data_IF_470877798118
#
_entry.id   IF_470877798118
#
_cell.length_a   1.000
_cell.length_b   1.000
_cell.length_c   1.000
_cell.angle_alpha   90.00
_cell.angle_beta   90.00
_cell.angle_gamma   90.00
#
_symmetry.space_group_name_H-M   'P 1'
#
loop_
_entity.id
_entity.type
_entity.pdbx_description
1 polymer ?
#
# COMPACT_ATOMS: atom_id res chain seq x y z
N UNK A 1 -19.78 -15.12 -13.91
CA UNK A 1 -19.56 -15.40 -11.61
C UNK A 1 -20.43 -14.31 -11.02
N UNK A 2 -21.15 -14.64 -10.29
CA UNK A 2 -21.64 -13.78 -9.19
C UNK A 2 -20.13 -13.37 -8.19
N UNK A 3 -19.86 -12.16 -7.93
CA UNK A 3 -19.41 -10.81 -7.31
C UNK A 3 -19.43 -11.38 -6.24
N UNK A 4 -18.31 -12.16 -5.73
CA UNK A 4 -18.65 -12.83 -4.20
C UNK A 4 -17.88 -11.40 -3.96
N UNK A 5 -19.03 -10.64 -2.75
CA UNK A 5 -18.58 -9.16 -1.78
C UNK A 5 -17.18 -9.41 -1.25
N UNK A 6 -15.70 -9.18 -1.57
CA UNK A 6 -14.85 -9.04 -0.59
C UNK A 6 -14.71 -8.55 0.76
N UNK A 7 -14.72 -9.21 1.90
CA UNK A 7 -14.63 -8.93 3.16
C UNK A 7 -13.92 -7.22 2.90
N UNK A 8 -14.58 -6.38 3.95
CA UNK A 8 -14.10 -5.07 3.79
C UNK A 8 -12.21 -4.54 4.14
N UNK A 9 -11.81 -5.63 4.89
CA UNK A 9 -10.83 -5.84 4.95
C UNK A 9 -9.74 -5.90 3.51
N UNK A 10 -9.78 -6.79 2.62
CA UNK A 10 -9.85 -7.05 1.20
C UNK A 10 -10.00 -5.51 0.50
N UNK A 11 -11.13 -5.47 0.34
CA UNK A 11 -11.72 -3.74 -0.31
C UNK A 11 -10.80 -2.67 0.30
N UNK A 12 -10.83 -2.49 2.24
CA UNK A 12 -10.14 -1.09 2.22
C UNK A 12 -8.11 -2.00 1.86
N UNK A 13 -7.65 -2.97 1.86
CA UNK A 13 -6.41 -3.11 1.55
C UNK A 13 -5.86 -2.42 -0.14
N UNK A 14 -7.57 -3.05 -0.56
CA UNK A 14 -7.12 -2.51 -2.09
C UNK A 14 -7.37 -1.05 -2.59
N UNK A 15 -8.36 -0.26 -1.98
CA UNK A 15 -8.36 0.84 -2.33
C UNK A 15 -7.31 1.52 -1.39
N UNK A 16 -6.70 1.45 -0.61
CA UNK A 16 -5.28 1.95 0.39
C UNK A 16 -4.13 2.10 -0.51
N UNK A 17 -4.08 0.21 -0.90
CA UNK A 17 -2.91 0.12 -2.03
C UNK A 17 -2.93 0.76 -3.62
N UNK A 18 -4.36 0.53 -4.03
CA UNK A 18 -4.19 1.13 -5.34
C UNK A 18 -4.40 2.89 -5.39
N UNK A 19 -4.55 3.78 -4.64
CA UNK A 19 -4.53 5.10 -4.40
C UNK A 19 -3.39 5.09 -4.25
N UNK A 20 -2.26 4.92 -3.58
CA UNK A 20 -0.97 4.61 -3.13
C UNK A 20 0.00 4.50 -4.42
N UNK A 21 -0.06 3.29 -4.80
CA UNK A 21 -0.22 2.45 -6.27
C UNK A 21 -0.03 3.49 -7.34
N UNK A 22 -1.20 4.37 -7.69
CA UNK A 22 -1.71 4.98 -8.71
C UNK A 22 -0.90 5.90 -8.47
N UNK A 23 -0.36 6.67 -7.87
CA UNK A 23 0.85 7.95 -7.09
C UNK A 23 1.97 7.93 -7.65
N UNK A 24 2.20 6.23 -7.10
CA UNK A 24 3.88 6.54 -7.41
C UNK A 24 4.04 5.78 -8.87
N UNK A 25 2.96 5.16 -9.66
CA UNK A 25 2.42 4.72 -11.28
C UNK A 25 2.74 5.94 -11.90
N UNK A 26 1.89 6.88 -11.74
CA UNK A 26 1.57 8.15 -13.10
C UNK A 26 2.72 9.09 -11.91
N UNK A 27 3.13 9.34 -11.14
CA UNK A 27 3.35 10.65 -10.27
C UNK A 27 4.50 10.09 -9.03
N UNK A 28 5.37 9.78 -9.39
CA UNK A 28 6.57 8.48 -8.56
C UNK A 28 6.99 10.02 -7.69
N UNK A 29 8.06 11.47 -8.51
CA UNK A 29 8.38 12.04 -7.92
C UNK A 29 7.68 13.18 -6.96
N UNK A 30 6.16 13.54 -7.05
CA UNK A 30 5.85 13.82 -6.18
C UNK A 30 5.56 13.25 -5.38
N UNK A 31 4.57 12.24 -5.26
CA UNK A 31 4.70 11.14 -3.99
C UNK A 31 6.28 11.17 -2.73
N UNK A 32 7.40 10.99 -3.95
CA UNK A 32 8.14 10.92 -3.02
C UNK A 32 8.51 12.11 -2.04
N UNK A 33 9.20 13.28 -2.94
CA UNK A 33 8.58 14.59 -2.13
C UNK A 33 7.53 15.27 -1.46
N UNK A 34 6.52 14.59 -1.58
CA UNK A 34 5.04 14.86 -0.35
C UNK A 34 5.72 13.94 0.70
N UNK A 35 5.77 13.16 1.00
CA UNK A 35 6.38 11.86 2.07
C UNK A 35 7.45 12.09 2.59
N UNK A 36 8.96 12.39 1.64
CA UNK A 36 10.32 12.59 2.39
C UNK A 36 11.02 13.48 2.02
N UNK A 37 12.11 14.20 2.78
CA UNK A 37 13.08 15.30 2.46
C UNK A 37 14.01 14.79 1.17
N UNK A 38 13.69 14.56 0.43
CA UNK A 38 14.73 14.19 -0.78
C UNK A 38 13.86 14.33 -2.42
N UNK A 39 14.85 14.67 -2.99
CA UNK A 39 14.88 15.39 -4.42
C UNK A 39 15.15 13.68 -5.08
N UNK A 40 13.90 13.08 -5.99
CA UNK A 40 14.07 12.02 -6.25
C UNK A 40 14.79 11.72 -7.50
N UNK A 41 15.73 11.48 -8.14
CA UNK A 41 16.60 11.54 -8.90
C UNK A 41 15.90 10.28 -10.11
N UNK A 42 16.39 9.89 -11.43
CA UNK A 42 15.99 8.87 -12.41
C UNK A 42 15.83 7.87 -11.64
N UNK A 43 16.25 7.17 -10.63
CA UNK A 43 16.41 6.06 -10.55
C UNK A 43 14.88 5.33 -9.21
N UNK A 44 15.33 6.46 -8.33
CA UNK A 44 13.74 6.53 -7.53
C UNK A 44 12.36 6.67 -8.19
N UNK A 45 12.62 7.79 -9.39
CA UNK A 45 11.04 7.65 -10.27
C UNK A 45 11.11 6.71 -10.82
N UNK A 46 11.72 5.86 -11.41
CA UNK A 46 11.77 4.52 -12.40
C UNK A 46 11.58 3.32 -11.09
N UNK A 47 12.19 3.41 -10.16
CA UNK A 47 11.43 2.38 -8.87
C UNK A 47 9.86 2.62 -8.52
N UNK A 48 9.77 4.16 -8.07
CA UNK A 48 8.19 4.56 -7.89
C UNK A 48 7.79 3.81 -8.86
N UNK A 49 7.39 4.38 -10.29
CA UNK A 49 6.50 3.32 -11.38
C UNK A 49 6.77 1.75 -11.05
N UNK A 50 7.77 1.16 -11.20
CA UNK A 50 7.52 0.10 -11.01
C UNK A 50 6.60 -0.87 -9.85
N UNK A 51 7.25 0.33 -8.45
CA UNK A 51 6.77 -0.20 -7.75
C UNK A 51 5.04 -0.17 -7.60
N UNK A 52 4.62 1.24 -8.02
CA UNK A 52 3.15 1.81 -8.17
C UNK A 52 2.22 0.07 -9.41
N UNK A 53 3.06 0.28 -10.57
CA UNK A 53 2.54 -1.03 -11.42
C UNK A 53 2.03 -2.31 -10.89
N UNK A 54 3.78 -3.04 -9.64
CA UNK A 54 3.21 -4.02 -9.00
C UNK A 54 2.08 -3.77 -7.96
N UNK A 55 2.15 -3.09 -7.53
CA UNK A 55 0.71 -2.64 -6.28
C UNK A 55 -0.23 -2.46 -7.18
N UNK A 56 -0.54 -2.19 -8.13
CA UNK A 56 -2.20 -2.12 -9.06
C UNK A 56 -2.36 -3.32 -9.08
N UNK A 57 -1.58 -4.05 -10.11
CA UNK A 57 -0.82 -5.30 -10.50
C UNK A 57 -1.79 -6.81 -9.10
N UNK A 58 -1.25 -6.74 -7.84
CA UNK A 58 -1.32 -7.53 -6.91
C UNK A 58 -2.57 -6.53 -5.95
N UNK A 59 -3.12 -5.48 -6.70
CA UNK A 59 -4.64 -5.48 -6.04
C UNK A 59 -5.99 -6.14 -7.13
N UNK A 60 -5.23 -5.68 -8.39
CA UNK A 60 -6.16 -6.61 -9.52
C UNK A 60 -6.42 -7.82 -9.15
N UNK A 61 -4.99 -8.86 -8.97
CA UNK A 61 -4.96 -10.42 -8.37
C UNK A 61 -6.10 -10.20 -7.10
N UNK A 62 -5.71 -9.60 -5.95
CA UNK A 62 -6.71 -9.87 -5.17
C UNK A 62 -8.19 -10.06 -5.15
N UNK A 63 -8.35 -8.64 -5.98
CA UNK A 63 -9.99 -8.45 -6.42
C UNK A 63 -10.33 -9.90 -6.88
N UNK A 64 -9.65 -10.33 -8.07
CA UNK A 64 -9.92 -11.60 -8.83
C UNK A 64 -9.68 -13.10 -8.24
N UNK A 65 -8.85 -13.20 -7.35
CA UNK A 65 -9.03 -14.37 -6.49
C UNK A 65 -9.83 -14.95 -5.58
N UNK A 66 -10.20 -16.11 -5.02
CA UNK A 66 -10.52 -16.78 -3.96
C UNK A 66 -10.19 -15.80 -2.59
N UNK A 67 -11.19 -15.57 -1.89
CA UNK A 67 -11.35 -14.78 -1.02
C UNK A 67 -10.13 -15.64 0.38
N UNK A 68 -10.43 -17.06 0.42
CA UNK A 68 -10.00 -18.07 1.19
C UNK A 68 -8.21 -17.38 0.94
N UNK A 69 -8.38 -17.35 -0.33
CA UNK A 69 -6.68 -17.69 -0.55
C UNK A 69 -6.02 -15.94 -0.26
N UNK A 70 -6.96 -15.04 -0.77
CA UNK A 70 -6.50 -13.56 -0.63
C UNK A 70 -6.53 -13.37 0.94
N UNK A 71 -7.14 -13.89 1.69
CA UNK A 71 -7.20 -13.14 2.69
C UNK A 71 -6.07 -12.87 3.91
N UNK A 72 -5.46 -14.72 4.01
CA UNK A 72 -3.99 -14.41 4.72
C UNK A 72 -3.19 -13.87 3.90
N UNK A 73 -3.18 -13.48 2.72
CA UNK A 73 -1.97 -12.94 2.14
C UNK A 73 -1.93 -11.51 2.01
N UNK A 74 -3.14 -10.96 2.32
CA UNK A 74 -3.56 -9.65 1.91
C UNK A 74 -3.09 -8.94 3.99
N UNK A 75 -3.17 -9.89 4.75
CA UNK A 75 -3.03 -9.44 6.11
C UNK A 75 -1.77 -9.68 6.30
N UNK A 76 -0.84 -10.91 5.85
CA UNK A 76 0.38 -10.82 5.70
C UNK A 76 1.11 -9.90 5.18
N UNK A 77 0.31 -9.53 3.93
CA UNK A 77 1.09 -8.39 2.90
C UNK A 77 1.10 -7.10 3.63
N UNK A 78 0.07 -6.76 4.27
CA UNK A 78 -0.24 -5.70 5.02
C UNK A 78 0.41 -5.08 6.05
N UNK A 79 0.53 -6.36 7.17
CA UNK A 79 1.66 -6.64 8.41
C UNK A 79 3.20 -6.29 7.77
N UNK A 80 3.92 -6.97 6.46
CA UNK A 80 4.92 -6.61 6.22
C UNK A 80 5.14 -4.97 5.71
N UNK A 81 4.46 -4.50 4.52
CA UNK A 81 4.11 -3.16 4.57
C UNK A 81 4.10 -2.42 5.68
N UNK A 82 3.44 -2.79 6.51
CA UNK A 82 3.45 -1.56 7.79
C UNK A 82 4.88 -1.49 8.64
N UNK A 83 5.55 -2.59 8.28
CA UNK A 83 6.83 -2.89 9.17
C UNK A 83 7.77 -2.12 8.45
N UNK A 84 7.82 -2.57 7.28
CA UNK A 84 9.16 -2.66 5.96
C UNK A 84 8.97 -1.16 5.31
N UNK A 85 7.80 -0.44 5.64
CA UNK A 85 7.22 0.45 4.52
C UNK A 85 7.09 1.79 5.30
N UNK A 86 6.13 2.42 6.15
CA UNK A 86 5.54 3.39 7.25
C UNK A 86 6.67 2.93 8.43
N UNK A 87 6.71 2.03 8.67
CA UNK A 87 6.92 1.44 10.34
C UNK A 87 8.64 1.74 10.55
N UNK A 88 9.12 1.58 8.85
CA UNK A 88 10.48 1.47 8.82
C UNK A 88 11.25 3.20 8.51
N UNK A 89 10.21 3.93 7.74
CA UNK A 89 10.61 5.09 7.33
C UNK A 89 10.43 6.55 7.88
N UNK A 90 9.63 5.73 9.23
CA UNK A 90 9.50 6.76 10.62
C UNK A 90 10.69 6.43 11.70
N UNK A 91 10.92 5.48 11.45
CA UNK A 91 12.23 5.22 12.88
C UNK A 91 12.99 6.11 11.85
N UNK A 92 13.81 5.49 10.70
CA UNK A 92 15.09 5.92 9.80
C UNK A 92 14.98 6.88 9.07
N UNK A 93 14.37 7.08 8.44
CA UNK A 93 14.18 8.29 7.33
C UNK A 93 13.97 9.33 7.88
N UNK A 94 14.39 10.65 6.59
CA UNK A 94 13.53 11.86 7.04
C UNK A 94 12.82 11.93 6.02
N UNK A 95 11.54 11.51 7.43
CA UNK A 95 9.94 12.17 6.47
C UNK A 95 9.49 13.02 6.72
N UNK A 96 8.36 13.78 5.84
CA UNK A 96 7.73 15.04 6.25
C UNK A 96 6.45 14.69 6.99
N UNK A 97 5.96 15.74 7.36
CA UNK A 97 4.54 15.35 8.19
C UNK A 97 3.43 14.95 7.79
N UNK A 98 3.43 14.78 6.14
CA UNK A 98 2.65 14.31 5.46
C UNK A 98 2.70 12.52 5.34
N UNK A 99 4.14 12.02 5.79
CA UNK A 99 4.14 10.80 5.65
C UNK A 99 3.53 9.75 6.62
N UNK A 100 2.89 10.96 7.67
CA UNK A 100 2.17 10.09 8.88
C UNK A 100 0.65 9.43 8.53
N UNK A 101 0.03 9.81 7.81
CA UNK A 101 -1.16 9.20 6.91
C UNK A 101 -0.81 8.10 6.37
N UNK A 102 0.67 7.44 5.73
CA UNK A 102 0.56 6.13 5.68
C UNK A 102 0.55 4.85 6.56
N UNK A 103 1.05 5.28 7.80
CA UNK A 103 1.14 4.10 9.12
C UNK A 103 0.02 4.41 9.28
N UNK A 104 -0.76 5.26 9.78
CA UNK A 104 -2.20 5.20 10.02
C UNK A 104 -3.02 4.57 9.14
N UNK A 105 -3.39 4.57 7.39
CA UNK A 105 -3.62 4.14 6.71
C UNK A 105 -3.38 2.45 6.73
N UNK A 106 -2.64 2.22 6.78
CA UNK A 106 -1.72 0.84 6.65
C UNK A 106 -2.35 0.21 7.95
N UNK A 107 -2.04 1.00 9.08
CA UNK A 107 -2.09 0.17 10.66
C UNK A 107 -3.90 -0.03 10.61
N UNK A 108 -4.24 1.01 10.25
CA UNK A 108 -6.15 1.18 10.04
C UNK A 108 -6.56 -0.34 9.54
N UNK A 109 -5.77 -0.44 8.14
CA UNK A 109 -6.16 -1.93 7.43
C UNK A 109 -5.79 -2.64 7.74
N UNK A 110 -4.67 -3.29 8.74
CA UNK A 110 -4.65 -3.91 9.60
C UNK A 110 -5.21 -4.48 10.60
N UNK A 111 -5.96 -3.17 11.27
CA UNK A 111 -6.63 -3.49 12.50
C UNK A 111 -8.32 -3.88 12.06
N UNK A 112 -8.63 -3.67 10.94
CA UNK A 112 -9.98 -4.27 10.22
C UNK A 112 -9.75 -5.75 10.12
N UNK A 113 -8.53 -6.05 9.13
CA UNK A 113 -8.29 -7.56 9.46
C UNK A 113 -8.59 -8.19 10.62
N UNK A 114 -7.64 -7.40 11.74
CA UNK A 114 -7.60 -8.51 13.04
C UNK A 114 -9.76 -8.05 13.29
N UNK A 115 -10.27 -7.85 12.65
CA UNK A 115 -11.75 -7.24 13.38
C UNK A 115 -12.40 -8.09 12.54
N UNK A 116 -12.18 -8.83 11.22
CA UNK A 116 -12.87 -9.48 10.39
C UNK A 116 -12.26 -10.69 10.79
N UNK A 117 -11.68 -10.91 11.50
CA UNK A 117 -11.19 -11.99 11.76
C UNK A 117 -11.95 -13.24 12.31
#
# INVERSE_FOLDING_TARGET
MPLCTKSLAISANCVVGAAYGLQFFLAPGFTIEQNFKVVPDKYHKFMGRFTGMCMLTLCKLMKSADEAIVWPVSFAFTAAVMACGPGFAEMYLDTTPMHKVAPVLVGGVLAVHLLSA
#
